data_IF_629450006862
#
_entry.id   IF_629450006862
#
_cell.length_a   1.000
_cell.length_b   1.000
_cell.length_c   1.000
_cell.angle_alpha   90.00
_cell.angle_beta   90.00
_cell.angle_gamma   90.00
#
_symmetry.space_group_name_H-M   'P 1'
#
loop_
_entity.id
_entity.type
_entity.pdbx_description
1 polymer ?
#
# COMPACT_ATOMS: atom_id res chain seq x y z
N UNK A 1 -15.04 -3.35 -17.41
CA UNK A 1 -14.42 -4.57 -16.32
C UNK A 1 -13.69 -3.60 -15.37
N UNK A 2 -14.31 -4.24 -14.47
CA UNK A 2 -13.10 -4.01 -13.17
C UNK A 2 -12.35 -4.69 -12.58
N UNK A 3 -11.19 -4.53 -12.77
CA UNK A 3 -10.22 -6.06 -12.71
C UNK A 3 -9.25 -5.39 -10.78
N UNK A 4 -9.84 -6.36 -10.02
CA UNK A 4 -9.42 -6.23 -8.50
C UNK A 4 -7.89 -6.92 -8.32
N UNK A 5 -6.60 -6.47 -7.79
CA UNK A 5 -6.11 -7.46 -7.25
C UNK A 5 -5.27 -7.10 -5.69
N UNK A 6 -5.15 -8.19 -4.64
CA UNK A 6 -4.70 -8.10 -3.51
C UNK A 6 -3.57 -8.43 -3.32
N UNK A 7 -2.41 -8.09 -2.90
CA UNK A 7 -1.82 -9.48 -2.31
C UNK A 7 -0.83 -9.00 -0.66
N UNK A 8 -0.75 -10.19 -0.26
CA UNK A 8 -0.11 -9.85 1.17
C UNK A 8 1.02 -10.48 1.24
N UNK A 9 2.09 -10.01 1.18
CA UNK A 9 3.07 -10.64 1.56
C UNK A 9 3.99 -10.25 2.69
N UNK A 10 4.52 -11.60 3.84
CA UNK A 10 4.56 -11.49 4.88
C UNK A 10 6.25 -11.68 4.91
N UNK A 11 7.17 -11.00 5.01
CA UNK A 11 8.51 -11.15 5.21
C UNK A 11 9.36 -11.43 6.95
N UNK A 12 9.22 -12.90 7.52
CA UNK A 12 9.95 -12.78 8.61
C UNK A 12 11.42 -13.05 8.02
N UNK A 13 11.58 -11.66 8.95
CA UNK A 13 13.32 -11.74 9.06
C UNK A 13 13.47 -11.08 10.22
N UNK A 14 14.53 -11.12 10.93
CA UNK A 14 14.57 -10.33 12.42
C UNK A 14 14.09 -9.11 12.09
N UNK A 15 13.72 -8.42 11.36
CA UNK A 15 12.56 -7.61 11.72
C UNK A 15 11.06 -7.95 10.85
N UNK A 16 9.99 -8.14 11.32
CA UNK A 16 8.70 -8.42 10.82
C UNK A 16 8.45 -7.63 9.89
N UNK A 17 8.12 -7.47 8.73
CA UNK A 17 7.20 -6.41 7.62
C UNK A 17 6.35 -7.42 6.94
N UNK A 18 5.32 -6.73 7.36
CA UNK A 18 3.75 -7.10 6.43
C UNK A 18 3.77 -5.57 5.44
N UNK A 19 3.66 -6.61 4.01
CA UNK A 19 3.10 -5.45 2.86
C UNK A 19 1.46 -5.96 2.52
N UNK A 20 0.67 -5.19 2.44
CA UNK A 20 -0.03 -5.30 1.63
C UNK A 20 -0.73 -4.26 0.35
N UNK A 21 -0.69 -4.75 -0.54
CA UNK A 21 -1.06 -4.28 -1.75
C UNK A 21 -2.35 -4.57 -2.31
N UNK A 22 -2.74 -3.66 -2.49
CA UNK A 22 -4.03 -3.42 -3.15
C UNK A 22 -3.61 -2.31 -4.63
N UNK A 23 -4.20 -3.33 -5.80
CA UNK A 23 -4.63 -2.83 -6.67
C UNK A 23 -5.78 -2.52 -7.44
N UNK A 24 -6.48 -1.27 -7.95
CA UNK A 24 -7.67 -1.72 -8.62
C UNK A 24 -7.80 -1.01 -9.63
N UNK A 25 -7.99 -1.23 -10.55
CA UNK A 25 -8.45 -0.99 -12.38
C UNK A 25 -9.47 -1.12 -12.51
N UNK A 26 -9.83 0.27 -13.31
CA UNK A 26 -11.45 0.45 -13.51
C UNK A 26 -10.91 1.36 -15.11
N UNK A 27 -11.76 1.16 -15.86
CA UNK A 27 -11.38 1.62 -17.00
C UNK A 27 -10.69 3.10 -17.82
N UNK A 28 -11.31 3.99 -16.46
CA UNK A 28 -10.52 5.44 -16.67
C UNK A 28 -9.67 5.71 -15.26
N UNK A 29 -9.13 5.05 -14.58
CA UNK A 29 -8.82 4.86 -13.31
C UNK A 29 -7.98 3.86 -12.41
N UNK A 30 -6.96 4.17 -11.87
CA UNK A 30 -6.26 3.15 -11.17
C UNK A 30 -5.51 3.88 -9.95
N UNK A 31 -6.17 2.86 -9.06
CA UNK A 31 -6.01 2.96 -7.59
C UNK A 31 -4.67 1.69 -7.29
N UNK A 32 -3.75 2.34 -6.56
CA UNK A 32 -2.84 1.79 -5.29
C UNK A 32 -2.68 1.97 -4.17
N UNK A 33 -2.88 0.97 -3.33
CA UNK A 33 -2.86 1.41 -2.24
C UNK A 33 -1.82 0.59 -1.41
N UNK A 34 -0.55 0.42 -0.72
CA UNK A 34 0.04 -0.15 -0.21
C UNK A 34 0.23 0.14 1.35
N UNK A 35 0.38 -0.90 2.08
CA UNK A 35 0.16 -0.79 3.21
C UNK A 35 1.72 -1.31 3.90
N UNK A 36 2.40 -1.04 4.82
CA UNK A 36 3.66 -1.61 4.93
C UNK A 36 3.63 -1.33 6.77
N UNK A 37 3.56 -2.27 7.41
CA UNK A 37 3.86 -2.61 8.90
C UNK A 37 5.31 -2.90 9.13
N UNK A 38 5.98 -2.07 9.93
CA UNK A 38 7.59 -2.72 10.26
C UNK A 38 7.58 -3.12 11.94
N UNK A 39 7.71 -4.13 12.25
CA UNK A 39 8.24 -4.15 13.24
C UNK A 39 9.54 -4.81 14.21
N UNK A 40 10.33 -3.75 14.84
CA UNK A 40 12.00 -3.96 14.83
C UNK A 40 12.36 -5.31 15.86
N UNK A 41 11.55 -5.02 16.60
CA UNK A 41 11.64 -6.12 17.86
C UNK A 41 10.03 -6.58 18.63
N UNK A 42 10.38 -7.53 19.51
CA UNK A 42 8.59 -7.51 19.65
C UNK A 42 8.80 -6.33 21.13
N UNK A 43 9.85 -5.75 21.40
CA UNK A 43 9.05 -5.11 22.19
C UNK A 43 9.47 -3.24 21.93
N UNK A 44 9.17 -3.48 20.24
CA UNK A 44 9.29 -1.98 19.78
C UNK A 44 7.76 -2.03 19.58
N UNK A 45 7.01 -1.15 19.67
CA UNK A 45 5.59 -0.06 18.80
C UNK A 45 5.90 -1.00 17.12
N UNK A 46 4.78 -1.47 16.49
CA UNK A 46 4.51 -1.47 15.40
C UNK A 46 4.39 -0.17 14.47
N UNK A 47 4.83 0.16 13.61
CA UNK A 47 5.03 1.23 12.34
C UNK A 47 4.77 0.81 11.35
N UNK A 48 2.95 1.76 11.13
CA UNK A 48 2.42 1.71 10.20
C UNK A 48 2.74 2.59 9.39
N UNK A 49 2.89 2.19 7.52
CA UNK A 49 3.42 3.50 6.80
C UNK A 49 2.29 3.17 5.63
N UNK A 50 1.09 3.98 5.25
CA UNK A 50 0.21 4.12 4.47
C UNK A 50 0.70 4.86 3.07
N UNK A 51 0.34 4.05 2.05
CA UNK A 51 0.65 4.88 0.67
C UNK A 51 -0.31 4.61 -0.09
N UNK A 52 -1.19 5.95 -0.92
CA UNK A 52 -2.03 5.85 -1.71
C UNK A 52 -1.82 6.67 -3.04
N UNK A 53 -2.41 6.09 -3.92
CA UNK A 53 -1.73 6.42 -5.04
C UNK A 53 -3.25 6.53 -5.56
N UNK A 54 -3.46 7.69 -6.85
CA UNK A 54 -4.40 7.79 -7.37
C UNK A 54 -4.26 8.09 -9.03
N UNK A 55 -4.39 7.40 -9.54
CA UNK A 55 -4.01 8.49 -11.24
C UNK A 55 -6.11 8.37 -12.13
N UNK A 56 -5.94 8.97 -12.58
CA UNK A 56 -7.05 9.00 -13.89
C UNK A 56 -6.51 9.42 -15.31
N UNK A 57 -6.51 7.98 -15.98
CA UNK A 57 -5.63 8.43 -17.10
C UNK A 57 -6.35 9.56 -17.92
N UNK A 58 -6.14 11.02 -18.42
CA UNK A 58 -6.47 11.42 -19.01
C UNK A 58 -6.27 13.20 -18.47
N UNK A 59 -6.10 12.88 -17.15
CA UNK A 59 -5.80 14.75 -16.09
C UNK A 59 -4.43 14.34 -15.72
N UNK A 60 -3.71 15.31 -15.57
CA UNK A 60 -2.81 15.54 -14.69
C UNK A 60 -2.67 15.53 -13.25
N UNK A 61 -4.09 15.13 -12.54
CA UNK A 61 -4.24 15.12 -11.09
C UNK A 61 -3.42 13.78 -11.01
N UNK A 62 -2.56 13.88 -10.13
CA UNK A 62 -2.03 12.57 -9.23
C UNK A 62 -1.58 12.90 -8.23
N UNK A 63 -2.68 12.17 -7.39
CA UNK A 63 -2.72 12.65 -5.68
C UNK A 63 -1.84 10.94 -5.31
N UNK A 64 -0.57 11.53 -3.99
CA UNK A 64 0.25 10.58 -3.69
C UNK A 64 0.02 11.00 -1.90
N UNK A 65 -0.63 9.80 -0.91
CA UNK A 65 -0.76 10.64 0.19
C UNK A 65 0.06 9.23 0.78
N UNK A 66 1.27 9.80 1.96
CA UNK A 66 2.06 8.98 2.98
C UNK A 66 1.67 9.40 4.29
N UNK A 67 0.84 8.46 4.58
CA UNK A 67 1.08 8.52 6.60
C UNK A 67 1.68 7.04 7.22
N UNK A 68 2.49 7.86 8.16
CA UNK A 68 2.91 7.38 9.26
C UNK A 68 2.19 7.14 10.75
N UNK A 69 1.43 5.95 10.67
CA UNK A 69 0.59 5.77 12.45
C UNK A 69 1.27 5.16 13.11
#
# INVERSE_FOLDING_TARGET
>A
MLTYYEYLLIIRSRKVLYFYLQLKHKRHQMKFSLHVITRKSCRTPLKMLYFKYFMIPGTRETEINASIL
#
